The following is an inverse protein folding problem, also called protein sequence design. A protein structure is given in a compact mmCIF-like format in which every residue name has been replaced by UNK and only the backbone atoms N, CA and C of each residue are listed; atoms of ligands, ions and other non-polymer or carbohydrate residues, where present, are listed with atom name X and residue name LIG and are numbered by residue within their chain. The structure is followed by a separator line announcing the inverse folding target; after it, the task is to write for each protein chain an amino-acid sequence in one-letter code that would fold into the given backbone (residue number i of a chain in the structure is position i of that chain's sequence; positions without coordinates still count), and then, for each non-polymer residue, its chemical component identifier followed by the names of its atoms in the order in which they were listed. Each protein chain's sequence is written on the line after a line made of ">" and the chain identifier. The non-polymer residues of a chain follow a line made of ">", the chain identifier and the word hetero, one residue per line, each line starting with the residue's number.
data_IF_017398921239
#
_entry.id   IF_017398921239
#
_cell.length_a   1.000
_cell.length_b   1.000
_cell.length_c   1.000
_cell.angle_alpha   90.00
_cell.angle_beta   90.00
_cell.angle_gamma   90.00
#
_symmetry.space_group_name_H-M   'P 1'
#
loop_
_entity.id
_entity.type
_entity.pdbx_description
1 polymer ?
#
# COMPACT_ATOMS: atom_id res chain seq x y z
N UNK A 1 -19.87 -16.32 -9.85
CA UNK A 1 -21.32 -16.03 -10.40
C UNK A 1 -21.74 -15.69 -8.60
N UNK A 2 -22.56 -14.53 -8.61
CA UNK A 2 -23.48 -14.57 -7.32
C UNK A 2 -24.10 -15.33 -6.93
N UNK A 3 -24.34 -15.75 -5.41
CA UNK A 3 -24.83 -17.20 -5.04
C UNK A 3 -26.62 -16.89 -5.19
N UNK A 4 -27.05 -15.19 -5.17
CA UNK A 4 -28.32 -15.28 -4.90
C UNK A 4 -28.34 -14.75 -6.85
N UNK A 5 -27.72 -14.70 -7.47
CA UNK A 5 -27.92 -15.23 -8.93
C UNK A 5 -28.15 -16.30 -9.55
N UNK A 6 -27.58 -17.03 -9.11
CA UNK A 6 -27.83 -18.80 -9.45
C UNK A 6 -29.38 -18.99 -8.95
N UNK A 7 -29.48 -18.77 -7.68
CA UNK A 7 -31.17 -19.16 -7.66
C UNK A 7 -31.92 -18.17 -8.27
N UNK A 8 -31.84 -17.29 -8.78
CA UNK A 8 -32.29 -16.31 -9.73
C UNK A 8 -32.55 -17.46 -11.37
N UNK A 9 -31.36 -17.71 -11.56
CA UNK A 9 -31.01 -18.64 -13.28
C UNK A 9 -32.06 -19.85 -12.72
N UNK A 10 -32.31 -20.40 -11.23
CA UNK A 10 -32.62 -21.30 -11.30
C UNK A 10 -34.09 -21.58 -10.81
N UNK A 11 -34.28 -20.77 -11.16
CA UNK A 11 -36.28 -20.16 -10.84
C UNK A 11 -36.99 -20.18 -11.90
N UNK A 12 -36.49 -19.62 -13.74
CA UNK A 12 -36.67 -19.41 -14.40
C UNK A 12 -37.67 -20.68 -14.99
N UNK A 13 -36.94 -21.81 -15.16
CA UNK A 13 -37.77 -22.74 -16.01
C UNK A 13 -36.70 -24.60 -15.52
N UNK A 14 -37.67 -25.42 -15.76
CA UNK A 14 -37.08 -26.84 -15.16
C UNK A 14 -35.46 -27.01 -16.23
N UNK A 15 -35.65 -26.47 -17.47
CA UNK A 15 -34.32 -26.39 -18.17
C UNK A 15 -33.24 -25.87 -17.85
N UNK A 16 -33.61 -24.47 -16.62
CA UNK A 16 -32.45 -23.83 -16.36
C UNK A 16 -31.80 -24.27 -15.42
N UNK A 17 -33.39 -24.41 -14.27
CA UNK A 17 -32.58 -25.15 -13.27
C UNK A 17 -31.49 -26.73 -13.51
N UNK A 18 -32.10 -27.40 -14.24
CA UNK A 18 -31.54 -28.30 -14.92
C UNK A 18 -29.94 -28.56 -14.71
N UNK A 19 -29.96 -27.34 -15.78
CA UNK A 19 -28.16 -26.56 -16.37
C UNK A 19 -27.49 -25.77 -15.17
N UNK A 20 -28.12 -25.09 -14.36
CA UNK A 20 -27.87 -24.96 -13.47
C UNK A 20 -26.75 -26.00 -12.36
N UNK A 21 -28.24 -26.67 -12.13
CA UNK A 21 -27.39 -27.91 -11.15
C UNK A 21 -26.44 -29.09 -11.61
N UNK A 22 -26.05 -28.75 -12.86
CA UNK A 22 -24.96 -29.67 -13.47
C UNK A 22 -23.77 -29.06 -13.52
N UNK A 23 -24.07 -27.66 -13.71
CA UNK A 23 -22.72 -27.04 -14.41
C UNK A 23 -21.65 -26.85 -13.15
N UNK A 24 -21.11 -27.57 -12.39
CA UNK A 24 -20.39 -27.40 -11.50
C UNK A 24 -19.16 -25.68 -11.30
N UNK A 25 -19.61 -25.55 -12.04
CA UNK A 25 -18.01 -23.81 -12.60
C UNK A 25 -19.14 -23.15 -11.91
N UNK A 26 -20.35 -23.00 -12.01
CA UNK A 26 -21.69 -21.91 -11.61
C UNK A 26 -21.62 -22.27 -9.66
N UNK A 27 -20.93 -22.87 -9.35
CA UNK A 27 -21.09 -23.27 -8.02
C UNK A 27 -19.74 -23.20 -6.93
N UNK A 28 -18.35 -23.21 -8.13
CA UNK A 28 -17.47 -22.51 -7.92
C UNK A 28 -16.89 -21.04 -7.00
N UNK A 29 -17.84 -20.32 -6.75
CA UNK A 29 -17.56 -19.23 -5.84
C UNK A 29 -18.15 -19.11 -4.92
N UNK A 30 -17.77 -19.84 -3.35
CA UNK A 30 -18.19 -19.46 -2.34
C UNK A 30 -17.96 -18.00 -1.81
N UNK A 31 -19.23 -17.35 -1.52
CA UNK A 31 -18.92 -16.08 -0.47
C UNK A 31 -20.04 -16.77 0.94
N UNK A 32 -19.19 -16.44 2.27
CA UNK A 32 -19.80 -16.31 3.19
C UNK A 32 -19.34 -15.18 3.82
N UNK A 33 -20.33 -14.48 4.50
CA UNK A 33 -20.15 -13.22 5.42
C UNK A 33 -20.75 -13.34 6.98
N UNK A 34 -20.35 -13.00 8.04
CA UNK A 34 -20.87 -13.62 8.81
C UNK A 34 -20.83 -11.87 9.77
N UNK A 35 -21.69 -12.05 10.18
CA UNK A 35 -22.05 -10.19 10.97
C UNK A 35 -23.09 -10.55 12.62
N UNK A 36 -22.91 -10.14 13.20
CA UNK A 36 -23.57 -10.98 14.69
C UNK A 36 -25.28 -11.04 14.36
N UNK A 37 -25.20 -10.12 13.28
CA UNK A 37 -27.11 -10.01 12.94
C UNK A 37 -27.44 -10.89 12.00
N UNK A 38 -26.82 -11.50 11.07
CA UNK A 38 -26.65 -11.96 9.81
C UNK A 38 -25.61 -13.28 9.84
N UNK A 39 -25.81 -14.52 9.88
CA UNK A 39 -25.35 -15.88 9.07
C UNK A 39 -25.38 -16.26 8.27
N UNK A 40 -24.97 -16.88 7.17
CA UNK A 40 -25.63 -18.09 6.04
C UNK A 40 -25.09 -19.31 6.79
N UNK A 41 -26.97 -20.08 6.61
CA UNK A 41 -26.88 -20.90 6.84
C UNK A 41 -25.24 -21.76 6.52
N UNK A 42 -25.10 -23.45 7.44
CA UNK A 42 -23.84 -24.19 6.99
C UNK A 42 -24.68 -25.01 5.75
N UNK A 43 -25.32 -25.35 6.31
CA UNK A 43 -26.07 -26.43 5.29
C UNK A 43 -25.68 -25.76 3.42
N UNK A 44 -26.24 -24.31 3.46
CA UNK A 44 -26.31 -23.56 1.92
C UNK A 44 -24.62 -23.66 1.55
N UNK A 45 -23.48 -23.76 2.55
CA UNK A 45 -22.55 -23.58 2.77
C UNK A 45 -21.61 -25.51 1.71
N UNK A 46 -22.40 -26.34 2.53
CA UNK A 46 -22.29 -27.68 2.39
C UNK A 46 -22.85 -27.74 0.64
N UNK A 47 -23.82 -27.62 0.46
CA UNK A 47 -24.63 -27.19 -0.65
C UNK A 47 -23.83 -27.15 -1.77
N UNK A 48 -23.19 -25.92 -1.56
CA UNK A 48 -22.68 -25.36 -2.41
C UNK A 48 -20.66 -25.65 -2.77
N UNK A 49 -20.22 -26.04 -1.80
CA UNK A 49 -19.46 -27.26 -1.72
C UNK A 49 -19.24 -28.42 -2.55
N UNK A 50 -20.78 -29.24 -1.82
CA UNK A 50 -20.85 -30.35 -2.84
C UNK A 50 -20.90 -29.98 -4.53
N UNK A 51 -21.95 -29.54 -4.84
CA UNK A 51 -22.08 -28.92 -6.13
C UNK A 51 -21.12 -28.61 -7.37
N UNK A 52 -19.94 -27.68 -6.25
CA UNK A 52 -19.04 -27.43 -7.08
C UNK A 52 -17.84 -28.71 -7.60
N UNK A 53 -18.01 -29.55 -6.63
CA UNK A 53 -17.77 -31.17 -7.34
C UNK A 53 -16.10 -31.28 -6.99
N UNK A 54 -15.34 -31.12 -8.29
CA UNK A 54 -13.96 -30.83 -8.38
C UNK A 54 -13.32 -29.43 -9.13
N UNK A 55 -14.34 -28.30 -9.48
CA UNK A 55 -14.43 -27.41 -9.59
C UNK A 55 -13.03 -26.61 -9.33
N UNK A 56 -12.31 -25.58 -9.42
CA UNK A 56 -11.36 -24.71 -8.87
C UNK A 56 -12.63 -23.90 -8.41
N UNK A 57 -11.99 -23.69 -6.69
CA UNK A 57 -12.88 -22.79 -6.00
C UNK A 57 -12.02 -21.21 -5.94
N UNK A 58 -13.29 -20.42 -5.83
CA UNK A 58 -12.89 -19.30 -5.42
C UNK A 58 -13.86 -18.56 -3.81
N UNK A 59 -12.40 -18.46 -3.18
CA UNK A 59 -13.49 -18.63 -1.22
C UNK A 59 -13.18 -17.16 -0.87
N UNK A 60 -14.49 -16.95 -0.63
CA UNK A 60 -14.18 -15.34 0.14
C UNK A 60 -15.27 -15.62 1.66
N UNK A 61 -14.39 -15.41 2.47
CA UNK A 61 -15.14 -15.31 3.79
C UNK A 61 -14.83 -14.13 4.58
N UNK A 62 -16.02 -13.08 4.97
CA UNK A 62 -15.82 -12.25 5.62
C UNK A 62 -15.94 -12.20 7.09
N UNK A 63 -15.79 -12.14 7.86
CA UNK A 63 -16.63 -12.06 9.43
C UNK A 63 -16.21 -10.94 10.22
N UNK A 64 -17.46 -10.33 10.62
CA UNK A 64 -17.46 -8.91 11.37
C UNK A 64 -17.66 -9.56 12.57
N UNK A 65 -16.75 -9.21 14.04
CA UNK A 65 -17.45 -9.61 15.60
C UNK A 65 -16.63 -10.56 15.75
N UNK A 66 -16.87 -11.03 16.99
CA UNK A 66 -15.79 -12.15 17.66
C UNK A 66 -16.03 -13.30 17.84
N UNK A 67 -17.45 -13.72 17.90
CA UNK A 67 -17.63 -14.39 18.00
C UNK A 67 -17.16 -16.17 17.27
N UNK A 68 -16.80 -16.80 18.07
CA UNK A 68 -16.04 -18.15 17.96
C UNK A 68 -16.73 -19.64 17.17
N UNK A 69 -18.14 -19.93 17.77
CA UNK A 69 -18.42 -21.02 17.37
C UNK A 69 -19.07 -21.49 16.71
N UNK A 70 -19.35 -20.44 15.15
CA UNK A 70 -20.06 -20.85 13.59
C UNK A 70 -18.77 -21.25 12.71
N UNK A 71 -17.92 -19.64 13.06
CA UNK A 71 -16.68 -19.27 12.65
C UNK A 71 -15.72 -20.81 12.44
N UNK A 72 -15.45 -21.80 13.38
CA UNK A 72 -14.91 -22.94 13.30
C UNK A 72 -15.33 -24.28 12.69
N UNK A 73 -16.89 -24.32 12.31
CA UNK A 73 -17.90 -24.88 11.79
C UNK A 73 -17.74 -24.71 10.57
N UNK A 74 -17.47 -23.21 9.96
CA UNK A 74 -17.26 -23.16 8.48
C UNK A 74 -15.41 -23.46 8.26
N UNK A 75 -14.40 -22.85 8.71
CA UNK A 75 -13.56 -23.29 8.54
C UNK A 75 -13.17 -24.77 8.62
N UNK A 76 -13.90 -25.56 9.56
CA UNK A 76 -14.08 -26.81 9.56
C UNK A 76 -14.23 -27.57 8.06
N UNK A 77 -15.63 -27.47 7.89
CA UNK A 77 -15.97 -27.33 6.68
C UNK A 77 -15.10 -27.09 4.88
N UNK A 78 -14.44 -25.97 5.48
CA UNK A 78 -13.73 -25.49 3.93
C UNK A 78 -12.16 -26.59 4.19
N UNK A 79 -11.49 -26.86 4.95
CA UNK A 79 -11.13 -27.24 5.50
C UNK A 79 -10.00 -28.63 4.43
N UNK A 80 -10.97 -29.09 4.16
CA UNK A 80 -10.31 -30.79 3.19
C UNK A 80 -10.71 -29.92 1.71
N UNK A 81 -11.29 -29.01 1.43
CA UNK A 81 -10.77 -28.53 0.13
C UNK A 81 -9.94 -27.18 -0.35
N UNK A 82 -9.60 -27.24 0.99
CA UNK A 82 -8.05 -25.82 0.51
C UNK A 82 -6.94 -25.98 -1.04
N UNK A 83 -6.94 -27.76 -1.09
CA UNK A 83 -6.50 -27.56 -2.18
C UNK A 83 -6.58 -27.47 -3.33
N UNK A 84 -8.11 -27.39 -3.59
CA UNK A 84 -8.85 -26.59 -5.07
C UNK A 84 -8.48 -25.56 -5.00
N UNK A 85 -8.67 -24.80 -4.14
CA UNK A 85 -8.97 -23.23 -3.94
C UNK A 85 -7.73 -23.03 -4.66
N UNK A 86 -8.69 -21.43 -5.75
CA UNK A 86 -7.78 -21.25 -6.76
C UNK A 86 -7.55 -19.56 -6.44
N UNK A 87 -8.48 -18.82 -5.77
CA UNK A 87 -8.58 -17.48 -5.21
C UNK A 87 -8.86 -17.83 -3.79
N UNK A 88 -8.61 -17.09 -2.72
CA UNK A 88 -8.75 -17.09 -1.23
C UNK A 88 -9.05 -15.57 -0.79
N UNK A 89 -9.57 -15.19 -0.47
CA UNK A 89 -10.22 -13.97 0.38
C UNK A 89 -10.65 -13.97 1.54
N UNK A 90 -9.62 -13.70 2.99
CA UNK A 90 -10.22 -13.80 3.87
C UNK A 90 -10.28 -12.07 4.24
N UNK A 91 -11.52 -11.68 5.12
CA UNK A 91 -11.64 -10.59 5.54
C UNK A 91 -12.15 -10.95 7.31
N UNK A 92 -11.22 -10.38 8.25
CA UNK A 92 -11.33 -10.24 9.59
C UNK A 92 -11.61 -9.13 10.53
N UNK A 93 -12.49 -8.82 10.86
CA UNK A 93 -12.66 -7.43 12.25
C UNK A 93 -11.26 -8.28 13.59
N UNK A 94 -11.16 -9.28 13.65
CA UNK A 94 -11.15 -10.13 14.80
C UNK A 94 -9.86 -10.59 14.72
N UNK A 95 -8.64 -10.75 15.20
CA UNK A 95 -7.66 -11.87 14.96
C UNK A 95 -8.42 -13.70 15.24
N UNK A 96 -9.00 -13.46 16.48
CA UNK A 96 -9.85 -14.50 16.99
C UNK A 96 -10.62 -15.54 15.69
N UNK A 97 -10.98 -14.65 15.31
CA UNK A 97 -11.83 -15.15 13.58
C UNK A 97 -10.76 -15.61 13.03
N UNK A 98 -9.80 -15.05 12.50
CA UNK A 98 -8.74 -15.38 11.76
C UNK A 98 -8.03 -16.72 12.17
N UNK A 99 -7.68 -16.69 13.67
CA UNK A 99 -7.15 -18.29 13.84
C UNK A 99 -7.98 -19.73 13.59
N UNK A 100 -9.23 -19.38 13.54
CA UNK A 100 -9.49 -20.61 13.11
C UNK A 100 -9.26 -21.31 11.17
N UNK A 101 -9.09 -20.04 10.48
CA UNK A 101 -9.10 -20.56 9.22
C UNK A 101 -7.28 -20.31 9.12
N UNK A 102 -6.44 -20.11 10.00
CA UNK A 102 -4.87 -19.74 10.04
C UNK A 102 -4.42 -21.51 11.26
N UNK A 103 -3.39 -21.33 10.52
CA UNK A 103 -2.77 -21.95 9.63
C UNK A 103 -3.24 -22.25 8.13
N UNK A 104 -2.97 -21.63 6.97
CA UNK A 104 -3.55 -22.21 6.18
C UNK A 104 -2.92 -23.70 5.75
N UNK A 105 -2.99 -24.45 4.81
CA UNK A 105 -2.29 -25.84 4.48
C UNK A 105 -1.34 -25.18 3.43
N UNK A 106 -0.44 -26.34 3.46
CA UNK A 106 1.19 -26.05 3.01
C UNK A 106 0.75 -26.32 1.75
N UNK A 107 -0.38 -27.29 1.01
CA UNK A 107 -0.20 -27.67 -0.25
C UNK A 107 -1.24 -26.75 -0.88
N UNK A 108 -0.99 -25.81 -1.79
CA UNK A 108 -2.56 -25.01 -2.25
C UNK A 108 -1.78 -25.11 -3.73
N UNK A 109 -1.53 -26.29 -4.84
CA UNK A 109 -1.41 -25.83 -6.08
C UNK A 109 -2.38 -25.52 -7.01
N UNK A 110 -3.25 -25.10 -7.03
CA UNK A 110 -4.25 -24.29 -7.47
C UNK A 110 -4.06 -22.66 -7.47
N UNK A 111 -3.50 -22.66 -5.97
CA UNK A 111 -3.99 -20.73 -5.48
C UNK A 111 -2.82 -19.94 -6.38
N UNK A 112 -3.59 -18.71 -7.13
CA UNK A 112 -3.63 -17.56 -7.68
C UNK A 112 -3.37 -16.48 -6.82
N UNK A 113 -4.46 -16.37 -6.40
CA UNK A 113 -4.90 -15.05 -5.57
C UNK A 113 -5.16 -15.59 -4.21
N UNK A 114 -4.06 -14.69 -3.76
CA UNK A 114 -4.42 -14.81 -1.87
C UNK A 114 -4.24 -13.34 -1.39
N UNK A 115 -5.75 -13.20 -0.44
CA UNK A 115 -5.91 -11.78 -0.01
C UNK A 115 -6.51 -12.43 1.72
N UNK A 116 -5.82 -11.15 2.49
CA UNK A 116 -6.04 -12.12 4.24
C UNK A 116 -6.09 -10.33 4.42
N UNK A 117 -7.07 -10.03 5.19
CA UNK A 117 -7.37 -8.38 5.68
C UNK A 117 -7.41 -9.29 6.85
N UNK A 118 -6.58 -8.61 8.71
CA UNK A 118 -7.55 -8.20 9.75
C UNK A 118 -7.34 -6.96 10.22
N UNK A 119 -8.56 -6.35 10.43
CA UNK A 119 -8.63 -4.99 10.52
C UNK A 119 -8.36 -5.01 11.84
N UNK A 120 -7.88 -4.02 12.20
CA UNK A 120 -7.76 -3.65 13.77
C UNK A 120 -9.21 -2.94 14.35
N UNK A 121 -10.30 -3.87 15.16
CA UNK A 121 -10.72 -2.57 15.64
C UNK A 121 -10.09 -1.74 16.75
N UNK A 122 -9.56 -0.15 16.11
CA UNK A 122 -8.82 0.37 16.54
C UNK A 122 -10.14 0.80 17.84
N UNK A 123 -10.69 -0.10 19.22
CA UNK A 123 -11.59 0.81 20.27
C UNK A 123 -11.42 -0.14 21.18
N UNK A 124 -10.23 -0.23 22.05
CA UNK A 124 -10.96 -0.42 23.60
C UNK A 124 -12.29 0.64 24.36
N UNK A 125 -13.28 -0.40 24.21
CA UNK A 125 -14.36 -0.12 24.82
C UNK A 125 -13.75 0.62 26.19
N UNK A 126 -14.32 1.73 26.36
CA UNK A 126 -13.41 2.99 27.19
C UNK A 126 -14.05 2.57 29.11
N UNK A 127 -15.04 1.28 29.06
CA UNK A 127 -14.90 0.84 30.80
C UNK A 127 -13.71 0.18 31.20
N UNK A 128 -12.42 0.92 31.92
CA UNK A 128 -11.71 0.05 32.46
C UNK A 128 -12.49 -0.89 33.72
N UNK A 129 -12.51 -2.39 33.35
CA UNK A 129 -13.00 -3.09 34.77
C UNK A 129 -11.61 -3.05 35.44
N UNK A 130 -11.74 -2.70 36.55
CA UNK A 130 -10.63 -2.85 37.47
C UNK A 130 -10.68 -4.09 38.12
N UNK A 131 -9.68 -5.12 37.13
CA UNK A 131 -9.43 -6.46 37.52
C UNK A 131 -7.76 -6.59 37.77
N UNK A 132 -7.32 -6.79 39.01
CA UNK A 132 -5.81 -6.52 39.45
C UNK A 132 -5.33 -8.23 38.77
N UNK A 133 -4.15 -8.04 38.08
CA UNK A 133 -3.25 -9.36 37.46
C UNK A 133 -3.80 -10.41 37.26
N UNK A 134 -4.82 -11.02 35.76
CA UNK A 134 -4.41 -11.60 35.16
C UNK A 134 -3.14 -11.46 34.04
N UNK A 135 -2.58 -12.40 34.58
CA UNK A 135 -1.08 -12.64 33.63
C UNK A 135 -1.42 -12.51 32.23
N UNK A 136 -0.92 -11.53 31.61
CA UNK A 136 -1.29 -11.31 30.46
C UNK A 136 -0.61 -12.26 29.65
N UNK A 137 -1.40 -13.59 29.50
CA UNK A 137 -1.10 -14.40 28.37
C UNK A 137 -0.80 -13.91 26.79
N UNK A 138 0.53 -13.33 26.36
CA UNK A 138 1.04 -13.36 25.07
C UNK A 138 0.64 -14.72 24.33
N UNK A 139 -1.00 -13.62 23.49
CA UNK A 139 -1.14 -15.04 22.59
C UNK A 139 -0.07 -14.93 21.41
N UNK A 140 0.21 -16.78 21.17
CA UNK A 140 0.99 -16.16 20.26
C UNK A 140 1.07 -15.90 18.95
N UNK A 141 2.45 -15.83 17.85
CA UNK A 141 2.04 -14.57 16.59
C UNK A 141 0.87 -15.69 15.57
N UNK A 142 0.24 -15.09 15.20
CA UNK A 142 -0.60 -15.69 13.53
C UNK A 142 0.42 -16.04 13.12
N UNK A 143 0.44 -17.31 12.24
CA UNK A 143 1.41 -18.09 11.87
C UNK A 143 0.16 -18.31 10.25
N UNK A 144 0.32 -17.28 9.08
CA UNK A 144 -0.24 -18.03 8.01
C UNK A 144 -0.35 -19.28 7.54
N UNK A 145 0.81 -20.17 7.02
CA UNK A 145 0.60 -21.31 6.99
C UNK A 145 1.44 -22.45 7.90
N UNK A 146 0.79 -23.89 7.46
CA UNK A 146 0.49 -24.92 8.83
C UNK A 146 2.44 -25.20 8.50
N UNK A 147 3.21 -24.76 7.72
CA UNK A 147 4.52 -25.39 7.51
C UNK A 147 5.74 -24.04 7.43
N UNK A 148 6.91 -24.86 7.45
CA UNK A 148 8.11 -23.99 7.23
C UNK A 148 8.38 -24.20 5.77
N UNK A 149 7.23 -24.66 4.66
CA UNK A 149 7.53 -24.05 3.38
C UNK A 149 6.09 -24.27 2.93
N UNK A 150 5.39 -23.52 2.26
CA UNK A 150 4.35 -23.84 1.56
C UNK A 150 4.81 -24.10 -0.09
N UNK A 151 4.22 -25.11 -0.61
CA UNK A 151 4.11 -25.16 -1.87
C UNK A 151 2.45 -24.77 -2.60
N UNK A 152 3.31 -23.21 -2.99
CA UNK A 152 1.85 -22.71 -3.36
C UNK A 152 2.59 -22.06 -5.06
N UNK A 153 1.82 -21.46 -5.59
CA UNK A 153 2.83 -20.46 -6.52
C UNK A 153 1.53 -18.80 -6.69
N UNK A 154 1.11 -18.44 -5.87
CA UNK A 154 0.29 -17.14 -6.26
C UNK A 154 1.25 -16.46 -6.78
N UNK A 155 -0.07 -15.95 -7.93
CA UNK A 155 0.38 -14.74 -8.74
C UNK A 155 0.56 -13.45 -8.01
N UNK A 156 -0.81 -13.34 -7.16
CA UNK A 156 -0.91 -12.40 -6.02
C UNK A 156 -1.04 -12.60 -4.67
N UNK A 157 -0.54 -11.66 -3.91
CA UNK A 157 -0.81 -12.09 -2.10
C UNK A 157 -0.91 -10.33 -1.70
N UNK A 158 -1.82 -10.82 -0.87
CA UNK A 158 -2.46 -9.31 -0.31
C UNK A 158 -2.65 -9.56 1.10
N UNK A 159 -1.82 -9.02 2.01
CA UNK A 159 -2.13 -9.07 3.39
C UNK A 159 -1.74 -8.13 3.99
N UNK A 160 -2.95 -7.39 4.87
CA UNK A 160 -3.54 -6.18 5.26
C UNK A 160 -3.47 -6.99 7.22
N UNK A 161 -2.84 -6.71 7.91
CA UNK A 161 -3.00 -7.05 9.32
C UNK A 161 -1.67 -5.56 10.11
N UNK A 162 -2.69 -4.52 10.42
CA UNK A 162 -2.38 -3.40 10.54
C UNK A 162 -1.97 -3.61 12.62
N UNK A 163 -2.51 -4.43 13.25
CA UNK A 163 -1.92 -4.87 14.57
C UNK A 163 -0.71 -4.99 14.30
N UNK A 164 -0.40 -4.92 16.40
CA UNK A 164 1.19 -4.88 16.89
C UNK A 164 1.62 -6.19 16.74
N UNK A 165 0.70 -7.31 16.19
CA UNK A 165 0.96 -8.64 16.47
C UNK A 165 2.06 -8.79 14.94
N UNK A 166 2.96 -9.41 15.61
CA UNK A 166 4.05 -10.13 14.41
C UNK A 166 3.05 -11.30 13.76
N UNK A 167 3.28 -10.91 13.06
CA UNK A 167 3.06 -12.09 11.69
C UNK A 167 3.67 -12.94 11.32
N UNK A 168 3.80 -14.14 11.28
CA UNK A 168 5.01 -14.84 10.51
C UNK A 168 4.52 -15.60 9.13
N UNK A 169 5.42 -14.74 8.43
CA UNK A 169 4.98 -15.18 6.61
C UNK A 169 5.94 -16.71 6.64
N UNK A 170 5.56 -17.42 5.92
CA UNK A 170 6.06 -18.93 5.60
C UNK A 170 6.81 -18.43 4.82
N UNK A 171 7.93 -19.67 4.77
CA UNK A 171 8.88 -19.46 3.46
C UNK A 171 8.13 -19.68 2.27
N UNK A 172 7.76 -19.38 1.77
CA UNK A 172 7.63 -19.80 -0.38
C UNK A 172 8.57 -20.98 -0.75
N UNK A 173 8.18 -21.91 -0.81
CA UNK A 173 9.01 -22.82 -1.93
C UNK A 173 10.11 -22.12 -3.20
N UNK A 174 8.74 -21.74 -3.79
CA UNK A 174 8.39 -21.19 -5.54
C UNK A 174 7.55 -19.63 -5.80
N UNK A 175 8.25 -18.65 -5.83
CA UNK A 175 7.49 -17.36 -6.21
C UNK A 175 7.64 -16.93 -7.47
N UNK A 176 7.84 -17.64 -7.83
CA UNK A 176 8.50 -17.12 -10.01
C UNK A 176 6.66 -16.70 -10.33
N UNK A 177 5.92 -17.27 -10.15
CA UNK A 177 4.94 -16.35 -10.44
C UNK A 177 4.45 -15.49 -9.95
N UNK A 178 4.76 -14.98 -9.19
CA UNK A 178 3.98 -14.22 -7.90
C UNK A 178 4.39 -12.51 -9.03
N UNK A 179 3.22 -11.91 -8.87
CA UNK A 179 3.07 -10.46 -10.10
C UNK A 179 3.33 -9.54 -9.23
N UNK A 180 2.13 -9.65 -8.49
CA UNK A 180 1.77 -8.75 -6.60
C UNK A 180 1.82 -8.76 -5.68
N UNK A 181 2.59 -8.08 -4.84
CA UNK A 181 2.42 -8.01 -3.36
C UNK A 181 2.22 -7.25 -2.68
N UNK A 182 1.27 -7.35 -1.66
CA UNK A 182 0.84 -5.87 -0.94
C UNK A 182 1.16 -6.54 0.25
N UNK A 183 2.04 -5.56 0.89
CA UNK A 183 2.10 -6.43 2.47
C UNK A 183 2.04 -5.05 3.44
N UNK A 184 0.73 -5.30 4.43
CA UNK A 184 0.26 -3.99 5.34
C UNK A 184 0.51 -4.86 6.89
N UNK A 185 1.69 -5.44 7.10
CA UNK A 185 2.28 -6.24 8.51
C UNK A 185 2.76 -5.35 9.29
N UNK A 186 2.93 -5.95 10.67
CA UNK A 186 4.22 -6.48 11.12
C UNK A 186 4.95 -7.37 11.11
N UNK A 187 5.57 -7.65 10.48
CA UNK A 187 6.61 -8.75 9.96
C UNK A 187 8.61 -8.22 10.02
N UNK A 188 9.36 -9.31 10.32
CA UNK A 188 10.33 -9.37 10.53
C UNK A 188 11.03 -9.13 9.16
N UNK A 189 11.38 -8.28 8.76
CA UNK A 189 12.61 -7.24 7.50
C UNK A 189 13.08 -8.94 6.58
N UNK A 190 13.84 -9.83 7.41
CA UNK A 190 14.41 -10.95 6.94
C UNK A 190 13.60 -11.77 5.95
N UNK A 191 12.33 -12.04 6.29
CA UNK A 191 11.18 -12.74 6.05
C UNK A 191 10.73 -11.76 4.18
N UNK A 192 10.20 -10.59 4.51
CA UNK A 192 9.81 -9.39 3.28
C UNK A 192 10.95 -9.84 2.35
N UNK A 193 12.71 -9.76 2.85
CA UNK A 193 13.48 -9.69 1.84
C UNK A 193 13.64 -11.27 1.21
N UNK A 194 13.59 -12.41 2.06
CA UNK A 194 13.42 -13.48 1.12
C UNK A 194 12.33 -13.59 0.39
N UNK A 195 10.96 -13.31 0.42
CA UNK A 195 9.64 -13.28 -0.02
C UNK A 195 10.05 -12.51 -1.44
N UNK A 196 10.51 -10.95 -1.11
CA UNK A 196 11.07 -10.61 -2.69
C UNK A 196 12.21 -11.17 -3.86
N UNK A 197 13.22 -12.18 -3.04
CA UNK A 197 14.24 -12.54 -3.44
C UNK A 197 13.98 -13.67 -4.72
N UNK A 198 12.80 -14.31 -3.68
CA UNK A 198 12.01 -15.32 -4.17
C UNK A 198 10.96 -15.01 -5.71
N UNK A 199 10.71 -13.93 -5.61
CA UNK A 199 9.57 -13.35 -6.44
C UNK A 199 10.45 -12.32 -7.73
N UNK A 200 10.89 -13.00 -8.72
CA UNK A 200 11.98 -12.49 -9.88
C UNK A 200 10.97 -11.77 -10.85
N UNK A 201 9.51 -12.30 -11.44
CA UNK A 201 8.83 -11.48 -11.80
C UNK A 201 8.01 -10.71 -11.26
N UNK A 202 8.23 -10.24 -10.10
CA UNK A 202 6.93 -9.12 -9.45
C UNK A 202 7.09 -7.66 -10.07
N UNK A 203 5.98 -7.43 -10.54
CA UNK A 203 5.66 -6.44 -11.09
C UNK A 203 5.20 -4.86 -10.31
N UNK A 204 4.48 -5.39 -9.39
CA UNK A 204 3.80 -4.19 -7.88
C UNK A 204 4.39 -5.24 -6.53
N UNK A 205 4.72 -3.77 -6.04
CA UNK A 205 5.59 -3.93 -4.52
C UNK A 205 4.73 -3.20 -3.75
N UNK A 206 4.16 -3.05 -2.88
CA UNK A 206 3.31 -2.26 -1.52
C UNK A 206 3.69 -2.82 -0.45
N UNK A 207 4.34 -2.22 0.35
CA UNK A 207 4.79 -2.40 1.60
C UNK A 207 4.54 -1.70 2.64
N UNK A 208 3.73 -1.21 3.56
CA UNK A 208 3.58 -0.94 4.52
C UNK A 208 3.79 -1.78 6.07
N UNK A 209 4.93 -1.23 6.77
CA UNK A 209 5.52 -2.33 8.22
C UNK A 209 5.13 -1.04 9.16
N UNK A 210 4.53 -1.49 10.17
CA UNK A 210 4.50 -0.43 11.39
C UNK A 210 5.39 -0.68 12.41
N UNK A 211 6.36 -1.65 12.35
CA UNK A 211 7.57 -1.86 13.61
C UNK A 211 8.51 -0.34 13.26
N UNK A 212 9.38 0.06 14.51
CA UNK A 212 10.34 0.99 14.19
C UNK A 212 11.52 0.21 14.74
N UNK A 213 11.81 -0.94 14.49
CA UNK A 213 12.89 -1.89 14.93
C UNK A 213 14.42 -0.96 14.38
N UNK A 214 15.13 -0.07 15.00
CA UNK A 214 16.34 0.43 14.69
C UNK A 214 17.21 -0.28 13.86
N UNK A 215 16.73 -0.60 12.49
CA UNK A 215 17.93 -1.65 11.66
C UNK A 215 18.49 -0.90 10.31
N UNK A 216 19.51 -1.05 10.60
CA UNK A 216 20.52 -0.90 9.06
C UNK A 216 20.36 -0.67 7.56
N UNK A 217 20.56 -0.10 6.66
CA UNK A 217 20.25 0.26 5.57
C UNK A 217 20.95 -1.16 4.55
N UNK A 218 19.84 -1.91 4.73
CA UNK A 218 20.25 -3.52 3.54
C UNK A 218 19.41 -2.74 2.41
N UNK A 219 20.10 -2.43 1.45
CA UNK A 219 20.31 -2.32 0.07
C UNK A 219 19.83 -3.53 -0.62
N UNK A 220 19.18 -4.13 -1.14
CA UNK A 220 19.16 -5.58 -1.86
C UNK A 220 20.08 -5.21 -2.88
N UNK A 221 21.12 -6.29 -3.24
CA UNK A 221 22.00 -6.36 -4.15
C UNK A 221 21.33 -7.20 -5.55
N UNK A 222 20.37 -7.97 -5.39
CA UNK A 222 19.65 -7.94 -6.55
C UNK A 222 18.45 -7.16 -7.12
N UNK A 223 18.69 -6.87 -8.24
CA UNK A 223 17.67 -6.02 -9.61
C UNK A 223 15.81 -6.64 -9.34
N UNK A 224 15.26 -5.96 -8.83
CA UNK A 224 13.89 -6.30 -9.61
C UNK A 224 13.89 -5.93 -11.27
N UNK A 225 14.42 -6.45 -12.30
CA UNK A 225 14.36 -6.26 -14.00
C UNK A 225 12.46 -6.05 -14.23
N UNK A 226 11.42 -6.50 -13.55
CA UNK A 226 10.15 -6.72 -14.07
C UNK A 226 9.32 -5.49 -13.00
N UNK A 227 10.21 -4.87 -11.86
CA UNK A 227 9.13 -4.11 -11.11
C UNK A 227 9.25 -3.28 -11.82
N UNK A 228 7.87 -2.28 -11.76
CA UNK A 228 6.98 -1.27 -12.34
C UNK A 228 6.33 -0.09 -11.61
N UNK A 229 5.44 -0.79 -10.08
CA UNK A 229 5.43 -0.06 -9.15
C UNK A 229 5.28 -0.37 -7.80
N UNK A 230 6.37 0.63 -6.94
CA UNK A 230 6.41 0.40 -5.54
C UNK A 230 5.88 1.31 -4.75
N UNK A 231 5.33 1.12 -3.37
CA UNK A 231 5.03 1.70 -2.86
C UNK A 231 5.45 0.98 -1.22
N UNK A 232 5.68 2.48 -0.70
CA UNK A 232 6.80 2.13 0.63
C UNK A 232 5.49 3.08 1.85
N UNK A 233 5.42 2.37 2.62
CA UNK A 233 5.37 3.38 4.16
C UNK A 233 6.27 2.52 5.32
N UNK A 234 5.63 3.25 6.39
CA UNK A 234 6.55 3.34 7.57
C UNK A 234 8.07 2.69 7.53
N UNK A 235 8.92 1.72 8.43
CA UNK A 235 9.44 1.05 7.95
C UNK A 235 9.97 0.55 6.65
N UNK A 236 9.20 -0.24 6.19
CA UNK A 236 8.94 -0.62 4.66
C UNK A 236 9.98 0.10 3.69
N UNK A 237 9.89 1.64 4.40
CA UNK A 237 11.26 2.64 2.93
C UNK A 237 12.42 1.88 3.35
N UNK A 238 13.18 1.36 4.06
CA UNK A 238 14.45 0.70 3.89
C UNK A 238 14.60 -0.11 3.05
N UNK A 239 13.38 -0.75 2.78
CA UNK A 239 13.18 -1.97 1.15
C UNK A 239 13.14 -1.25 0.01
N UNK A 240 13.81 0.13 -0.34
CA UNK A 240 13.31 0.45 -1.65
C UNK A 240 14.47 -0.55 -2.18
N UNK A 241 13.83 -0.94 -3.24
CA UNK A 241 14.36 -1.78 -4.39
C UNK A 241 14.66 -1.08 -6.02
N UNK A 242 16.39 -0.90 -6.04
CA UNK A 242 16.67 -0.64 -7.18
C UNK A 242 15.91 -1.43 -8.73
N UNK A 243 15.43 -0.50 -9.32
CA UNK A 243 14.20 -1.45 -10.66
C UNK A 243 14.80 -0.46 -11.97
N UNK A 244 15.37 -0.85 -12.86
CA UNK A 244 15.34 -0.04 -14.36
C UNK A 244 14.12 0.14 -14.98
N UNK A 245 12.90 -0.81 -14.68
CA UNK A 245 11.80 -1.19 -15.24
C UNK A 245 10.61 -0.07 -14.42
N UNK A 246 10.94 0.51 -13.36
CA UNK A 246 10.42 1.21 -11.97
C UNK A 246 9.54 2.16 -13.26
N UNK A 247 8.25 2.59 -12.71
CA UNK A 247 7.59 3.04 -13.13
C UNK A 247 6.82 4.55 -12.86
N UNK A 248 6.47 3.69 -11.61
CA UNK A 248 5.33 4.30 -10.05
C UNK A 248 6.24 4.29 -9.04
N UNK A 249 6.54 4.98 -8.49
CA UNK A 249 7.32 5.27 -6.87
C UNK A 249 6.03 6.09 -5.90
N UNK A 250 5.90 5.00 -4.94
CA UNK A 250 4.96 5.98 -3.76
C UNK A 250 5.69 5.65 -2.06
N UNK A 251 5.90 6.84 -2.08
CA UNK A 251 6.41 7.15 -0.47
C UNK A 251 5.50 7.48 0.04
N UNK A 252 5.06 6.71 1.68
CA UNK A 252 3.72 6.49 2.13
C UNK A 252 4.70 7.22 3.64
N UNK A 253 4.43 8.37 4.20
CA UNK A 253 4.77 8.77 5.76
C UNK A 253 6.58 9.80 5.12
N UNK A 254 7.05 10.13 6.68
CA UNK A 254 7.84 10.93 6.78
C UNK A 254 9.39 9.67 6.54
N UNK A 255 8.79 8.80 7.50
CA UNK A 255 10.00 7.11 7.63
C UNK A 255 10.31 7.11 5.91
N UNK A 256 9.45 7.21 5.43
CA UNK A 256 9.97 6.50 4.08
C UNK A 256 10.85 7.67 2.63
N UNK A 257 9.98 8.75 2.90
CA UNK A 257 11.21 9.96 2.17
C UNK A 257 12.46 9.81 3.01
N UNK A 258 12.55 9.61 4.45
CA UNK A 258 13.83 9.84 4.85
C UNK A 258 15.06 8.56 4.50
N UNK A 259 14.44 7.06 4.20
CA UNK A 259 15.02 6.13 3.97
C UNK A 259 15.33 6.57 2.86
N UNK A 260 14.71 6.97 1.90
CA UNK A 260 15.19 7.23 0.26
C UNK A 260 16.48 8.25 0.37
N UNK A 261 15.98 9.42 1.17
CA UNK A 261 17.16 10.27 0.66
C UNK A 261 18.22 9.80 1.55
N UNK A 262 18.65 8.94 3.38
CA UNK A 262 19.94 8.42 3.49
C UNK A 262 20.78 7.35 1.97
N UNK A 263 19.45 6.80 1.56
CA UNK A 263 19.73 5.50 0.53
C UNK A 263 20.62 6.60 -0.74
N UNK A 264 20.26 7.69 -1.31
CA UNK A 264 21.08 8.94 -2.04
C UNK A 264 22.12 9.88 -1.49
N UNK A 265 21.88 9.98 0.06
CA UNK A 265 23.15 10.35 0.15
C UNK A 265 24.73 9.34 0.62
N UNK A 266 24.26 7.98 0.74
CA UNK A 266 25.33 7.24 0.66
C UNK A 266 26.08 6.72 -0.76
N UNK A 267 25.73 7.32 -2.12
CA UNK A 267 25.44 6.93 -3.07
C UNK A 267 26.10 8.00 -4.16
N UNK A 268 27.94 8.47 -4.00
CA UNK A 268 28.39 9.22 -4.53
C UNK A 268 28.39 9.60 -6.04
N UNK A 269 28.06 8.35 -6.82
CA UNK A 269 28.20 8.58 -8.50
C UNK A 269 27.51 7.56 -8.87
N UNK A 270 26.42 7.01 -8.87
CA UNK A 270 25.81 5.57 -9.57
C UNK A 270 25.06 6.16 -10.82
N UNK A 271 24.30 5.43 -11.61
CA UNK A 271 23.42 5.62 -12.78
C UNK A 271 22.00 5.59 -11.95
N UNK A 272 21.71 6.87 -12.60
CA UNK A 272 19.56 6.83 -11.99
C UNK A 272 19.32 5.74 -11.87
N UNK A 273 18.73 5.48 -10.25
CA UNK A 273 18.05 4.55 -9.71
C UNK A 273 17.36 3.82 -10.35
N UNK A 274 16.08 4.56 -11.16
CA UNK A 274 14.79 4.72 -11.73
C UNK A 274 14.71 5.43 -13.14
N UNK A 275 16.11 4.79 -13.97
CA UNK A 275 15.98 5.54 -14.98
C UNK A 275 14.72 6.03 -15.82
N UNK A 276 13.31 5.18 -15.30
CA UNK A 276 12.15 4.68 -16.58
C UNK A 276 10.91 5.59 -15.29
N UNK A 277 11.37 6.36 -14.34
CA UNK A 277 10.20 6.63 -13.12
C UNK A 277 9.24 7.74 -13.80
N UNK A 278 8.16 7.45 -14.17
CA UNK A 278 7.13 8.19 -14.64
C UNK A 278 6.68 9.02 -13.48
N UNK A 279 6.46 8.38 -12.73
CA UNK A 279 5.16 8.82 -11.66
C UNK A 279 5.98 8.72 -10.00
N UNK A 280 5.88 9.51 -9.45
CA UNK A 280 6.26 10.09 -8.11
C UNK A 280 5.25 9.87 -7.12
N UNK A 281 4.72 9.91 -6.10
CA UNK A 281 3.77 10.23 -5.10
C UNK A 281 4.44 10.01 -3.82
N UNK A 282 4.62 11.76 -3.05
CA UNK A 282 4.96 12.09 -1.69
C UNK A 282 3.80 11.92 -0.60
N UNK A 283 3.38 10.99 0.15
CA UNK A 283 2.73 11.38 0.81
C UNK A 283 3.23 11.60 2.14
N UNK A 284 3.28 12.52 2.98
CA UNK A 284 3.50 13.07 4.26
C UNK A 284 2.68 12.87 5.38
N UNK A 285 2.68 12.59 6.35
CA UNK A 285 1.51 12.26 7.72
C UNK A 285 1.68 13.95 8.30
N UNK A 286 0.70 14.25 8.97
CA UNK A 286 0.31 15.54 9.28
C UNK A 286 0.94 16.19 10.53
N UNK A 287 1.71 15.53 11.18
CA UNK A 287 2.23 15.65 12.47
C UNK A 287 3.27 16.62 12.50
N UNK A 288 4.66 16.50 11.04
CA UNK A 288 5.85 16.58 11.06
C UNK A 288 6.34 18.23 10.77
N UNK A 289 5.91 19.12 11.97
CA UNK A 289 6.24 20.60 12.29
C UNK A 289 7.66 21.14 12.22
N UNK A 290 8.48 19.59 12.75
CA UNK A 290 9.93 19.68 12.90
C UNK A 290 11.15 19.24 11.76
N UNK A 291 10.11 19.05 10.40
CA UNK A 291 11.35 18.74 8.97
C UNK A 291 12.33 19.81 8.85
N UNK A 292 13.63 19.69 9.10
CA UNK A 292 14.35 20.54 8.68
C UNK A 292 15.01 20.15 7.46
N UNK A 293 15.29 21.80 6.84
CA UNK A 293 15.34 22.13 5.13
C UNK A 293 16.34 20.82 4.62
N UNK A 294 17.19 20.50 5.41
CA UNK A 294 18.31 19.73 4.77
C UNK A 294 17.74 18.61 4.45
N UNK A 295 16.97 17.81 5.09
CA UNK A 295 16.43 16.42 4.92
C UNK A 295 16.05 16.32 3.65
N UNK A 296 15.45 17.27 3.13
CA UNK A 296 14.90 17.28 1.32
C UNK A 296 15.84 17.15 0.14
N UNK A 297 17.61 17.63 0.79
CA UNK A 297 18.02 18.18 -0.27
C UNK A 297 18.49 16.84 -1.64
N UNK A 298 18.26 15.59 -0.82
CA UNK A 298 18.99 14.48 -1.85
C UNK A 298 17.48 14.22 -2.59
N UNK A 299 16.35 13.92 -1.92
CA UNK A 299 15.37 14.16 -2.07
C UNK A 299 15.03 14.95 -3.44
N UNK A 300 15.11 16.30 -3.43
CA UNK A 300 14.75 17.30 -4.10
C UNK A 300 16.22 17.18 -5.70
N UNK A 301 17.06 17.16 -5.01
CA UNK A 301 18.15 16.30 -6.05
C UNK A 301 17.85 15.25 -7.03
N UNK A 302 17.22 14.23 -6.32
CA UNK A 302 16.53 13.01 -6.60
C UNK A 302 15.42 13.07 -7.91
N UNK A 303 14.32 14.10 -7.70
CA UNK A 303 13.46 14.20 -8.65
C UNK A 303 14.15 15.04 -9.86
N UNK A 304 15.54 15.98 -9.02
CA UNK A 304 15.69 16.75 -10.61
C UNK A 304 16.61 16.04 -11.64
N UNK A 305 17.02 14.69 -11.17
CA UNK A 305 18.30 13.97 -11.61
C UNK A 305 16.80 12.48 -12.34
N UNK A 306 15.93 12.79 -12.25
CA UNK A 306 14.45 12.06 -12.80
C UNK A 306 14.01 12.56 -14.19
N UNK A 307 14.83 11.98 -15.58
CA UNK A 307 14.68 12.49 -16.91
C UNK A 307 13.61 11.90 -17.33
N UNK A 308 12.83 11.00 -16.92
CA UNK A 308 11.46 10.72 -17.03
C UNK A 308 10.24 10.53 -16.29
N UNK A 309 10.10 11.42 -15.26
CA UNK A 309 9.40 11.90 -14.57
C UNK A 309 8.55 13.06 -14.79
N UNK A 310 7.35 12.12 -15.64
CA UNK A 310 5.98 12.99 -16.20
C UNK A 310 4.97 13.58 -15.12
N UNK A 311 4.66 13.03 -13.60
CA UNK A 311 4.17 13.49 -12.66
C UNK A 311 4.15 13.23 -11.53
N UNK A 312 4.12 14.30 -10.80
CA UNK A 312 5.22 14.61 -8.91
C UNK A 312 3.12 14.81 -8.42
N UNK A 313 3.01 13.69 -7.79
CA UNK A 313 1.78 13.83 -6.74
C UNK A 313 2.90 13.91 -4.88
N UNK A 314 2.24 15.51 -4.30
CA UNK A 314 2.30 15.45 -3.08
C UNK A 314 1.21 15.73 -2.60
N UNK A 315 1.10 14.88 -1.19
CA UNK A 315 0.13 14.62 -0.08
C UNK A 315 0.80 15.53 1.02
N UNK A 316 0.44 16.31 1.06
CA UNK A 316 0.89 17.16 2.40
C UNK A 316 0.30 17.61 3.42
N UNK A 317 0.79 17.48 4.86
CA UNK A 317 -0.51 18.59 6.07
C UNK A 317 0.42 20.38 5.83
N UNK A 318 1.58 19.97 5.87
CA UNK A 318 2.16 21.73 5.21
C UNK A 318 3.08 21.12 4.66
N UNK A 319 3.01 22.20 3.82
CA UNK A 319 4.05 21.89 1.92
C UNK A 319 6.01 22.17 2.54
N UNK A 320 6.60 20.66 2.74
CA UNK A 320 7.72 21.04 2.31
C UNK A 320 8.14 21.77 0.57
N UNK A 321 7.59 22.31 -0.21
CA UNK A 321 7.28 22.68 -1.56
C UNK A 321 8.24 23.80 -1.39
N UNK A 322 8.76 24.41 -0.92
CA UNK A 322 9.66 25.42 -0.56
C UNK A 322 11.22 24.95 -0.75
N UNK A 323 11.34 23.40 -0.25
CA UNK A 323 12.24 22.99 -0.01
C UNK A 323 12.33 21.95 -0.96
N UNK A 324 11.68 21.60 -1.19
CA UNK A 324 11.64 20.34 -2.97
C UNK A 324 11.60 20.99 -4.23
N UNK A 325 11.74 22.62 -4.25
CA UNK A 325 11.13 23.46 -5.36
C UNK A 325 11.98 24.84 -5.67
N UNK A 326 12.59 25.18 -4.33
CA UNK A 326 13.46 26.27 -4.11
C UNK A 326 14.70 25.98 -4.58
N UNK A 327 15.06 26.77 -5.61
CA UNK A 327 16.51 27.15 -6.08
C UNK A 327 17.82 27.43 -5.06
N UNK A 328 17.14 27.76 -4.10
CA UNK A 328 18.28 28.57 -3.48
C UNK A 328 18.92 27.31 -2.11
N UNK A 329 18.64 26.86 -1.94
CA UNK A 329 18.98 25.56 -1.24
C UNK A 329 20.41 25.29 -1.49
N UNK A 330 21.33 25.22 -2.34
CA UNK A 330 22.15 25.06 -2.51
C UNK A 330 23.17 25.76 -1.74
N UNK A 331 23.50 26.18 -0.33
CA UNK A 331 24.20 26.32 0.46
C UNK A 331 23.94 26.48 1.97
N UNK A 332 23.83 25.61 2.49
CA UNK A 332 24.11 25.10 3.76
C UNK A 332 25.11 25.98 4.64
N UNK A 333 26.26 26.20 3.56
CA UNK A 333 27.93 26.82 4.25
C UNK A 333 28.19 27.85 4.81
N UNK A 334 27.59 28.54 6.05
CA UNK A 334 27.68 29.36 6.65
C UNK A 334 26.98 30.72 6.66
N UNK A 335 25.94 30.96 7.76
CA UNK A 335 25.08 32.26 8.08
C UNK A 335 26.05 33.14 8.30
N UNK A 336 27.01 33.01 8.26
CA UNK A 336 28.22 34.80 9.19
C UNK A 336 28.78 34.96 7.63
N UNK A 337 29.02 34.84 6.58
CA UNK A 337 29.79 35.54 5.13
C UNK A 337 28.96 35.89 4.58
N UNK A 338 28.28 37.25 4.67
CA UNK A 338 27.41 37.95 3.53
C UNK A 338 28.32 38.49 2.79
N UNK A 339 28.57 37.74 1.42
CA UNK A 339 29.37 37.77 0.30
C UNK A 339 28.51 38.09 -0.76
N UNK A 340 28.19 39.10 -1.71
CA UNK A 340 27.21 39.59 -2.94
C UNK A 340 27.83 38.69 -3.64
N UNK A 341 27.68 37.03 -3.97
CA UNK A 341 27.57 36.53 -5.16
C UNK A 341 26.88 36.37 -6.23
N UNK A 342 27.51 37.06 -6.98
CA UNK A 342 27.28 37.82 -8.38
C UNK A 342 27.06 36.37 -9.39
N UNK A 343 26.39 36.15 -9.91
CA UNK A 343 25.81 34.82 -11.42
C UNK A 343 26.25 33.75 -10.68
N UNK A 344 25.17 33.24 -9.44
CA UNK A 344 24.57 31.82 -9.18
C UNK A 344 24.21 31.39 -11.18
N UNK A 345 24.83 30.32 -11.37
CA UNK A 345 23.71 29.76 -12.44
C UNK A 345 22.38 29.12 -12.10
N UNK A 346 21.45 30.24 -12.82
CA UNK A 346 20.05 29.19 -11.61
C UNK A 346 20.02 27.82 -12.58
N UNK A 347 19.95 26.40 -11.29
CA UNK A 347 19.98 25.20 -12.25
C UNK A 347 18.23 25.34 -12.45
N UNK A 348 17.48 24.45 -13.44
CA UNK A 348 16.36 24.57 -13.91
C UNK A 348 15.31 23.53 -12.73
N UNK A 349 14.34 23.83 -12.70
CA UNK A 349 13.21 23.26 -11.99
C UNK A 349 13.12 21.81 -12.57
N UNK A 350 12.82 20.74 -11.46
CA UNK A 350 12.40 19.86 -11.57
C UNK A 350 12.36 18.79 -13.13
N UNK A 351 13.16 18.17 -13.40
CA UNK A 351 12.53 17.02 -14.67
C UNK A 351 12.05 17.97 -15.59
N UNK A 352 13.22 17.89 -17.17
CA UNK A 352 12.49 18.07 -17.79
C UNK A 352 11.33 17.91 -18.85
N UNK A 353 10.48 16.83 -18.29
CA UNK A 353 9.72 15.96 -18.92
C UNK A 353 8.13 16.22 -17.70
N UNK A 354 8.43 16.91 -16.67
CA UNK A 354 7.36 17.34 -15.55
C UNK A 354 6.32 17.75 -16.13
N UNK A 355 5.31 17.63 -16.19
CA UNK A 355 3.80 17.79 -16.89
C UNK A 355 2.40 17.92 -16.21
N UNK A 356 2.90 17.27 -15.09
CA UNK A 356 1.66 17.36 -13.72
C UNK A 356 2.48 17.15 -12.96
N UNK A 357 2.02 18.45 -11.72
CA UNK A 357 2.19 18.58 -10.69
C UNK A 357 1.01 18.61 -9.60
N UNK A 358 0.51 17.60 -8.75
CA UNK A 358 -0.10 17.73 -7.64
C UNK A 358 -0.49 17.89 -6.53
N UNK A 359 -0.78 18.67 -5.92
CA UNK A 359 -0.50 19.29 -4.41
C UNK A 359 -1.90 19.27 -3.81
N UNK A 360 -2.10 17.96 -3.13
CA UNK A 360 -3.01 17.35 -2.06
C UNK A 360 -2.92 17.61 -0.58
N UNK A 361 -3.60 19.30 -0.32
CA UNK A 361 -3.00 20.10 0.63
C UNK A 361 -4.29 19.94 2.08
N UNK A 362 -3.51 19.57 3.43
CA UNK A 362 -4.55 19.32 4.22
C UNK A 362 -4.47 20.80 5.02
N UNK A 363 -3.40 21.66 4.96
CA UNK A 363 -3.25 22.76 5.24
C UNK A 363 -2.46 23.57 4.06
N UNK A 364 -2.76 24.94 3.78
CA UNK A 364 -2.71 25.84 2.96
C UNK A 364 -1.44 26.95 3.49
N UNK A 365 -0.18 26.88 2.92
CA UNK A 365 0.66 27.64 3.50
C UNK A 365 0.45 28.96 3.20
N UNK A 366 1.12 29.97 3.67
CA UNK A 366 1.02 31.29 3.41
C UNK A 366 0.84 31.44 1.96
N UNK A 367 -0.25 31.94 1.45
CA UNK A 367 -0.63 31.48 0.14
C UNK A 367 -0.10 32.78 -0.68
N UNK A 368 0.70 33.86 -0.08
CA UNK A 368 1.85 34.27 -0.64
C UNK A 368 2.80 33.90 -1.22
N UNK A 369 3.18 32.74 -0.23
CA UNK A 369 4.19 31.84 -0.42
C UNK A 369 4.11 31.04 -1.72
N UNK A 370 2.48 30.68 -1.74
CA UNK A 370 2.56 29.25 -2.86
C UNK A 370 2.53 30.06 -3.88
N UNK A 371 1.95 31.28 -4.30
CA UNK A 371 2.04 32.09 -5.17
C UNK A 371 2.81 32.54 -5.62
N UNK A 372 4.43 32.82 -5.08
CA UNK A 372 5.26 32.64 -5.69
C UNK A 372 6.12 31.58 -6.27
N UNK A 373 5.72 30.34 -5.41
CA UNK A 373 6.15 29.27 -5.72
C UNK A 373 5.88 29.02 -6.88
N UNK A 374 4.13 28.95 -7.76
CA UNK A 374 3.55 28.93 -8.30
C UNK A 374 4.20 29.43 -9.68
N UNK A 375 4.33 30.86 -9.86
CA UNK A 375 5.10 31.73 -10.34
C UNK A 375 6.30 31.39 -10.86
N UNK A 376 7.65 31.01 -10.16
CA UNK A 376 8.46 30.46 -10.48
C UNK A 376 8.26 29.14 -11.18
N UNK A 377 7.43 28.39 -10.93
CA UNK A 377 7.46 27.48 -11.66
C UNK A 377 6.62 27.40 -12.78
N UNK A 378 5.43 28.16 -12.95
CA UNK A 378 5.17 28.54 -14.19
C UNK A 378 5.82 28.83 -14.90
N UNK A 379 6.89 30.23 -14.92
CA UNK A 379 7.54 30.76 -15.70
C UNK A 379 9.06 29.66 -16.02
N UNK A 380 9.10 29.15 -15.33
CA UNK A 380 10.18 28.16 -16.09
C UNK A 380 9.88 27.06 -16.62
N UNK A 381 8.12 26.32 -16.44
CA UNK A 381 8.44 25.65 -17.09
C UNK A 381 6.45 26.05 -17.61
N UNK A 382 6.20 26.11 -18.89
CA UNK A 382 4.98 27.16 -19.69
C UNK A 382 3.76 25.82 -19.65
N UNK A 383 4.60 24.43 -19.81
CA UNK A 383 3.59 23.67 -19.78
C UNK A 383 2.89 22.81 -18.65
N UNK A 384 3.66 23.49 -17.68
CA UNK A 384 3.44 22.30 -16.31
C UNK A 384 1.82 22.64 -16.10
N UNK A 385 1.35 21.58 -15.92
CA UNK A 385 -0.43 21.53 -15.21
C UNK A 385 0.13 21.95 -13.76
N UNK A 386 -0.48 21.96 -13.03
CA UNK A 386 -0.62 22.24 -12.03
C UNK A 386 -2.12 21.69 -11.34
N UNK A 387 -2.03 20.73 -10.37
CA UNK A 387 -3.54 20.26 -9.60
C UNK A 387 -3.38 20.62 -8.26
N UNK A 388 -4.22 21.51 -7.55
CA UNK A 388 -3.78 22.03 -6.45
C UNK A 388 -5.57 21.01 -5.92
N UNK A 389 -5.28 20.32 -4.76
CA UNK A 389 -6.50 19.86 -3.97
C UNK A 389 -6.32 20.49 -2.74
N UNK A 390 -7.34 21.16 -2.17
CA UNK A 390 -7.50 21.74 -0.90
C UNK A 390 -8.62 20.66 0.11
N UNK A 391 -8.15 20.35 0.96
CA UNK A 391 -8.93 19.77 2.23
C UNK A 391 -9.53 20.31 2.77
N UNK A 392 -10.93 20.57 3.23
CA UNK A 392 -11.78 21.74 3.90
C UNK A 392 -11.47 21.48 5.86
N UNK A 393 -10.42 23.02 5.93
CA UNK A 393 -10.12 23.13 6.97
C UNK A 393 -9.31 24.45 6.95
N UNK A 394 -9.26 25.00 5.69
CA UNK A 394 -8.51 26.22 5.46
C UNK A 394 -9.16 27.80 5.79
N UNK A 395 -8.00 28.24 6.34
CA UNK A 395 -9.28 29.59 7.07
C UNK A 395 -9.53 30.67 6.14
N UNK A 396 -8.74 30.34 5.52
CA UNK A 396 -9.63 31.68 4.00
C UNK A 396 -9.63 30.82 2.69
N UNK A 397 -11.35 30.74 2.27
CA UNK A 397 -10.99 30.32 0.95
C UNK A 397 -11.15 31.24 -0.04
N UNK A 398 -11.03 32.66 0.18
CA UNK A 398 -10.67 33.73 -0.80
C UNK A 398 -9.75 33.52 -1.25
N UNK A 399 -8.45 33.32 -0.52
CA UNK A 399 -7.38 33.38 -1.27
C UNK A 399 -7.00 31.92 -2.26
N UNK A 400 -7.80 31.24 -1.82
CA UNK A 400 -7.86 29.88 -2.70
C UNK A 400 -8.59 30.33 -4.22
N UNK A 401 -9.74 31.28 -4.36
CA UNK A 401 -10.43 31.83 -5.20
C UNK A 401 -9.43 32.53 -5.87
N UNK A 402 -8.21 33.63 -5.40
CA UNK A 402 -7.56 34.31 -5.91
C UNK A 402 -6.44 33.61 -6.73
N UNK A 403 -6.06 32.40 -5.99
CA UNK A 403 -4.92 31.83 -6.22
C UNK A 403 -5.42 30.86 -8.05
N UNK A 404 -7.04 30.81 -7.99
CA UNK A 404 -7.38 30.38 -9.50
C UNK A 404 -7.65 31.09 -10.67
N UNK A 405 -7.80 32.53 -9.93
CA UNK A 405 -8.18 33.67 -10.63
C UNK A 405 -6.74 34.01 -11.56
N UNK A 406 -5.92 33.86 -10.88
CA UNK A 406 -4.52 33.95 -11.09
C UNK A 406 -4.19 33.21 -12.48
N UNK A 407 -4.66 31.89 -12.03
CA UNK A 407 -3.86 31.28 -13.49
C UNK A 407 -5.14 29.99 -13.92
N UNK A 408 -6.15 30.46 -14.64
CA UNK A 408 -7.41 30.18 -14.80
C UNK A 408 -7.44 28.60 -15.46
N UNK A 409 -6.22 28.73 -16.50
CA UNK A 409 -6.28 27.50 -17.08
C UNK A 409 -4.88 26.48 -17.10
N UNK A 410 -3.90 27.24 -16.08
CA UNK A 410 -2.89 26.09 -15.57
C UNK A 410 -3.15 25.07 -14.32
N UNK A 411 -3.63 25.65 -12.90
CA UNK A 411 -3.82 25.23 -12.03
C UNK A 411 -5.29 25.02 -11.96
N UNK A 412 -5.80 23.99 -12.24
CA UNK A 412 -6.97 22.82 -11.66
C UNK A 412 -7.03 23.31 -10.06
N UNK A 413 -7.96 23.83 -9.66
CA UNK A 413 -8.07 23.62 -8.27
C UNK A 413 -9.42 22.57 -8.08
N UNK A 414 -9.58 22.23 -6.88
CA UNK A 414 -10.15 21.14 -6.49
C UNK A 414 -10.39 21.18 -5.20
N UNK A 415 -11.73 21.99 -4.64
CA UNK A 415 -12.22 21.78 -3.05
C UNK A 415 -12.89 20.85 -2.54
N UNK A 416 -12.15 20.15 -1.79
CA UNK A 416 -12.66 18.70 -1.30
C UNK A 416 -13.20 18.41 0.41
#
# INVERSE_FOLDING_TARGET
>A
MNPAQLLVISAVCARWRSIAFLTATLWSTIRWMYTPQKHPSTDLLRLWISQSRAAPLHVQISVMGETASEVDVVASLLRPHWSRCRSIDLMFTHENAAAFFLPLPSHLPLLRDLNFTVEATSAPTLTPPSVPNSDHLVSPPLRLLDSSTARCRPATIRIHMPSSRELQLPSFSDLRDLKSLRLSVNAPRAQMLSITAQAPNLRSLDLMIYQQDEVELCVLPDMHPCLELQRLAGAGSRLLIPAPHLRSLTLVDEASIQAVDELLSSRYSTPSLFPRLQNLALIFGGASDNLSADRFLNLARFIREQDALGSLHIVAGRLPLAFLLDKSLHNPINPLVSQPCSKRKEIPLPCAKLNLLKLDMVMIPNPFTLASILDTLLTDRPRLRIELIARLGVDDPECLLNLRSAYPERVALTIR
#
